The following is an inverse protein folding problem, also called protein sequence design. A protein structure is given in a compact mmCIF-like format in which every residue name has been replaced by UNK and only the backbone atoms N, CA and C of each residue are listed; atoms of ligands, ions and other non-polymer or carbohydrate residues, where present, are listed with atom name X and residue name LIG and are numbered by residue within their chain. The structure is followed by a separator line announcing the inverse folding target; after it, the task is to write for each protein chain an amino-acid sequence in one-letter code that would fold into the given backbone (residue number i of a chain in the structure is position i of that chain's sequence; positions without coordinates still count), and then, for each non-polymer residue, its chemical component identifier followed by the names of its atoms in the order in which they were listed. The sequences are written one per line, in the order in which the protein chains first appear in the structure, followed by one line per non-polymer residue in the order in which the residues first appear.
data_IF_335018755221
#
_entry.id   IF_335018755221
#
_cell.length_a   1.000
_cell.length_b   1.000
_cell.length_c   1.000
_cell.angle_alpha   90.00
_cell.angle_beta   90.00
_cell.angle_gamma   90.00
#
_symmetry.space_group_name_H-M   'P 1'
#
loop_
_entity.id
_entity.type
_entity.pdbx_description
1 polymer ?
#
# COMPACT_ATOMS: atom_id res chain seq x y z
N UNK A 1 -19.65 22.47 -4.84
CA UNK A 1 -18.94 21.78 -5.03
C UNK A 1 -18.38 22.11 -6.57
N UNK A 2 -17.01 22.58 -6.65
CA UNK A 2 -16.33 22.67 -8.00
C UNK A 2 -16.00 21.10 -8.52
N UNK A 3 -17.08 21.52 -9.52
CA UNK A 3 -16.60 20.37 -10.79
C UNK A 3 -14.59 20.21 -11.11
N UNK A 4 -14.16 19.37 -10.57
CA UNK A 4 -12.78 18.87 -11.43
C UNK A 4 -12.88 18.82 -12.66
N UNK A 5 -12.38 19.56 -13.30
CA UNK A 5 -12.12 19.57 -14.69
C UNK A 5 -10.49 18.34 -14.96
N UNK A 6 -11.46 17.44 -15.60
CA UNK A 6 -10.07 16.30 -16.12
C UNK A 6 -9.88 16.85 -17.19
N UNK A 7 -8.04 17.22 -17.29
CA UNK A 7 -7.40 17.73 -18.48
C UNK A 7 -7.91 16.28 -19.60
N UNK A 8 -8.03 16.79 -21.13
CA UNK A 8 -8.41 16.21 -22.15
C UNK A 8 -7.26 15.18 -22.41
N UNK A 9 -6.14 15.23 -22.23
CA UNK A 9 -4.78 14.31 -22.83
C UNK A 9 -4.70 13.45 -21.12
N UNK A 10 -5.66 13.71 -19.95
CA UNK A 10 -5.55 12.86 -18.78
C UNK A 10 -4.84 11.05 -19.16
N UNK A 11 -3.78 10.99 -18.73
CA UNK A 11 -3.82 9.29 -18.29
C UNK A 11 -3.43 9.11 -16.53
N UNK A 12 -3.86 7.66 -16.52
CA UNK A 12 -3.53 7.51 -15.30
C UNK A 12 -2.41 7.06 -14.79
N UNK A 13 -1.43 7.66 -14.04
CA UNK A 13 0.02 7.06 -13.98
C UNK A 13 0.00 6.27 -12.92
N UNK A 14 0.98 5.74 -13.35
CA UNK A 14 1.22 4.04 -12.65
C UNK A 14 1.93 4.34 -11.27
N UNK A 15 1.18 2.92 -10.63
CA UNK A 15 1.92 3.01 -9.08
C UNK A 15 3.42 2.88 -9.05
N UNK A 16 4.30 2.54 -8.07
CA UNK A 16 3.66 3.30 -7.11
C UNK A 16 3.44 4.89 -6.39
N UNK A 17 4.60 5.44 -7.84
CA UNK A 17 4.72 6.95 -7.32
C UNK A 17 4.25 7.73 -8.01
N UNK A 18 3.26 9.18 -7.39
CA UNK A 18 2.37 10.10 -8.04
C UNK A 18 3.48 11.14 -8.76
N UNK A 19 4.91 10.93 -7.90
CA UNK A 19 5.98 11.74 -8.20
C UNK A 19 7.14 11.11 -7.91
N UNK A 20 7.87 11.97 -9.29
CA UNK A 20 8.97 11.50 -9.36
C UNK A 20 10.48 12.00 -8.64
N UNK A 21 11.07 11.37 -7.89
CA UNK A 21 12.33 12.07 -7.39
C UNK A 21 13.32 12.47 -7.87
N UNK A 22 13.62 11.91 -9.27
CA UNK A 22 14.73 12.84 -10.37
C UNK A 22 14.29 12.13 -12.30
N UNK A 23 14.72 13.07 -12.78
CA UNK A 23 14.55 12.59 -13.83
C UNK A 23 13.22 14.43 -14.90
N UNK A 24 13.41 13.84 -15.83
CA UNK A 24 12.25 14.60 -16.07
C UNK A 24 10.40 15.01 -15.93
N UNK A 25 10.15 16.14 -15.27
CA UNK A 25 9.13 15.59 -14.62
C UNK A 25 9.02 16.08 -13.10
N UNK A 26 10.36 16.16 -12.35
CA UNK A 26 10.19 15.97 -10.98
C UNK A 26 9.54 17.13 -10.25
N UNK A 27 9.52 18.17 -10.86
CA UNK A 27 8.64 19.47 -10.72
C UNK A 27 6.61 19.15 -10.66
N UNK A 28 6.72 17.95 -12.10
CA UNK A 28 5.12 17.78 -12.08
C UNK A 28 4.28 17.01 -10.62
N UNK A 29 3.50 17.43 -10.57
CA UNK A 29 2.61 16.56 -9.93
C UNK A 29 1.76 15.72 -10.30
N UNK A 30 1.82 14.45 -10.08
CA UNK A 30 0.96 13.70 -10.70
C UNK A 30 -0.47 13.55 -9.94
N UNK A 31 -1.89 13.89 -10.60
CA UNK A 31 -2.79 13.69 -9.72
C UNK A 31 -3.81 12.76 -9.94
N UNK A 32 -4.19 11.78 -9.25
CA UNK A 32 -5.67 11.20 -9.23
C UNK A 32 -7.29 11.31 -9.56
N UNK A 33 -7.51 11.54 -10.63
CA UNK A 33 -9.07 11.71 -10.91
C UNK A 33 -9.89 11.25 -10.44
N UNK A 34 -9.65 9.94 -11.02
CA UNK A 34 -10.90 8.55 -11.08
C UNK A 34 -10.86 8.20 -8.96
N UNK A 35 -11.85 8.11 -8.75
CA UNK A 35 -12.59 7.46 -7.25
C UNK A 35 -11.53 6.08 -7.36
N UNK A 36 -11.62 5.64 -8.48
CA UNK A 36 -11.73 4.24 -8.41
C UNK A 36 -9.73 3.98 -8.24
N UNK A 37 -8.88 5.05 -9.08
CA UNK A 37 -7.91 4.86 -9.48
C UNK A 37 -7.59 5.13 -7.54
N UNK A 38 -7.69 6.32 -7.16
CA UNK A 38 -7.61 6.66 -5.46
C UNK A 38 -7.85 5.59 -4.99
N UNK A 39 -8.73 5.19 -4.95
CA UNK A 39 -8.84 3.53 -3.71
C UNK A 39 -7.87 2.34 -4.14
N UNK A 40 -7.77 1.97 -5.31
CA UNK A 40 -6.45 1.51 -5.56
C UNK A 40 -5.31 1.98 -5.37
N UNK A 41 -4.70 3.12 -5.33
CA UNK A 41 -3.67 3.83 -4.99
C UNK A 41 -3.49 3.49 -3.38
N UNK A 42 -4.69 3.85 -2.71
CA UNK A 42 -4.56 3.74 -0.94
C UNK A 42 -4.19 2.46 -0.54
N UNK A 43 -5.20 1.28 -1.15
CA UNK A 43 -5.09 -0.23 -0.86
C UNK A 43 -3.89 -0.67 -0.81
N UNK A 44 -3.32 -0.38 -2.16
CA UNK A 44 -2.00 -1.41 -2.28
C UNK A 44 -1.02 -0.36 -1.29
N UNK A 45 -0.96 1.12 -1.00
CA UNK A 45 -0.32 1.15 -0.21
C UNK A 45 -0.30 1.19 1.25
N UNK A 46 -1.76 1.00 1.60
CA UNK A 46 -1.95 0.65 3.05
C UNK A 46 -1.35 -0.85 3.39
N UNK A 47 -1.62 -1.81 2.38
CA UNK A 47 -1.54 -3.20 2.41
C UNK A 47 -0.06 -3.66 2.33
N UNK A 48 1.18 -2.55 1.75
CA UNK A 48 2.36 -2.70 1.69
C UNK A 48 2.77 -2.29 3.10
N UNK A 49 2.69 -1.35 3.61
CA UNK A 49 2.81 -0.37 5.22
C UNK A 49 2.42 -1.58 5.72
N UNK A 50 1.34 -2.41 6.23
CA UNK A 50 0.84 -3.28 6.65
C UNK A 50 1.44 -4.52 6.85
N UNK A 51 1.52 -5.16 5.43
CA UNK A 51 2.44 -6.28 5.36
C UNK A 51 3.97 -5.93 5.90
N UNK A 52 5.03 -5.44 5.56
CA UNK A 52 5.94 -4.63 6.16
C UNK A 52 5.85 -4.69 7.23
N UNK A 53 5.44 -3.77 8.08
CA UNK A 53 5.36 -3.60 9.33
C UNK A 53 4.96 -5.20 10.18
N UNK A 54 4.04 -6.05 9.99
CA UNK A 54 3.87 -7.04 10.24
C UNK A 54 4.81 -8.44 9.89
N UNK A 55 5.57 -7.90 9.01
CA UNK A 55 6.87 -9.19 8.28
C UNK A 55 7.94 -8.77 9.19
N UNK A 56 8.00 -7.29 9.63
CA UNK A 56 9.02 -7.15 10.70
C UNK A 56 9.16 -7.71 11.85
N UNK A 57 7.99 -7.68 12.57
CA UNK A 57 7.54 -8.25 13.72
C UNK A 57 7.58 -9.52 13.71
N UNK A 58 7.42 -10.49 12.58
CA UNK A 58 7.64 -11.76 12.08
C UNK A 58 8.83 -12.20 12.37
N UNK A 59 9.56 -11.43 11.35
CA UNK A 59 10.83 -11.80 11.19
C UNK A 59 11.91 -11.66 12.93
N UNK A 60 11.27 -10.18 13.93
CA UNK A 60 11.91 -10.75 15.05
C UNK A 60 11.39 -11.50 16.15
N UNK A 61 9.95 -12.61 15.46
CA UNK A 61 9.63 -13.61 16.29
C UNK A 61 10.36 -14.91 16.03
N UNK A 62 10.88 -15.15 14.66
CA UNK A 62 11.76 -16.17 13.82
C UNK A 62 13.27 -16.05 14.10
N UNK A 63 13.67 -15.16 14.56
CA UNK A 63 15.18 -14.73 14.91
C UNK A 63 15.34 -15.09 16.53
N UNK A 64 13.89 -14.97 17.47
CA UNK A 64 13.74 -15.05 18.18
C UNK A 64 13.77 -16.71 18.27
N UNK A 65 12.73 -17.28 17.81
CA UNK A 65 12.87 -18.66 17.66
C UNK A 65 13.04 -19.60 16.98
N UNK A 66 14.28 -19.41 16.01
CA UNK A 66 14.42 -19.98 14.91
C UNK A 66 14.55 -21.53 15.07
N UNK A 67 15.08 -22.36 16.22
CA UNK A 67 14.59 -23.69 16.53
C UNK A 67 13.96 -24.29 16.53
N UNK A 68 12.55 -23.51 16.23
CA UNK A 68 11.32 -24.01 16.69
C UNK A 68 10.49 -23.60 14.81
N UNK A 69 10.46 -25.02 14.04
CA UNK A 69 9.94 -24.60 12.64
C UNK A 69 8.30 -24.49 12.82
N UNK A 70 7.53 -24.83 13.87
CA UNK A 70 6.73 -24.08 13.59
C UNK A 70 6.58 -22.50 13.81
N UNK A 71 6.92 -21.92 14.55
CA UNK A 71 7.00 -20.56 14.74
C UNK A 71 7.91 -20.13 13.17
N UNK A 72 8.96 -20.29 13.00
CA UNK A 72 9.35 -20.34 11.62
C UNK A 72 8.49 -19.87 10.41
N UNK A 73 7.59 -20.74 10.62
CA UNK A 73 6.43 -21.18 9.46
C UNK A 73 5.33 -20.35 10.05
N UNK A 74 5.01 -20.81 11.19
CA UNK A 74 3.41 -20.16 11.42
C UNK A 74 3.39 -18.49 12.09
N UNK A 75 4.43 -18.06 12.27
CA UNK A 75 4.88 -16.28 12.52
C UNK A 75 4.43 -15.53 11.51
N UNK A 76 4.92 -16.03 10.56
CA UNK A 76 4.78 -15.36 8.89
C UNK A 76 3.79 -15.29 8.41
N UNK A 77 2.79 -16.29 8.06
CA UNK A 77 1.49 -16.97 7.66
C UNK A 77 0.61 -15.73 8.39
N UNK A 78 0.38 -16.50 9.82
CA UNK A 78 -0.31 -15.42 10.66
C UNK A 78 -0.41 -13.88 10.64
N UNK A 79 1.05 -13.53 11.08
CA UNK A 79 0.92 -12.49 10.63
C UNK A 79 0.67 -11.32 9.23
N UNK A 80 1.17 -12.29 8.26
CA UNK A 80 0.33 -11.79 6.72
C UNK A 80 -1.22 -12.16 6.68
N UNK A 81 -1.80 -12.98 7.36
CA UNK A 81 -3.65 -12.70 7.49
C UNK A 81 -3.88 -11.53 8.33
N UNK A 82 -3.58 -11.36 9.18
CA UNK A 82 -3.86 -10.00 10.32
C UNK A 82 -3.61 -8.96 9.08
N UNK A 83 -2.49 -8.86 8.55
CA UNK A 83 -2.16 -7.62 7.68
C UNK A 83 -3.12 -7.52 6.98
N UNK A 84 -3.07 -8.78 6.05
CA UNK A 84 -4.35 -8.56 4.80
C UNK A 84 -5.36 -7.87 5.24
N UNK A 85 -5.96 -8.71 6.61
CA UNK A 85 -7.31 -8.14 6.61
C UNK A 85 -7.57 -6.65 7.11
N UNK A 86 -6.52 -6.23 7.89
CA UNK A 86 -6.62 -5.16 8.62
C UNK A 86 -6.39 -4.00 7.56
N UNK A 87 -5.10 -4.29 6.32
CA UNK A 87 -4.50 -3.03 5.17
C UNK A 87 -5.89 -2.82 4.31
N UNK A 88 -6.55 -4.41 4.13
CA UNK A 88 -7.68 -4.49 2.91
C UNK A 88 -9.13 -3.61 3.47
N UNK A 89 -8.70 -3.37 5.19
CA UNK A 89 -10.73 -3.18 5.52
C UNK A 89 -10.16 -1.58 6.04
N UNK A 90 -8.46 -0.91 6.25
CA UNK A 90 -7.87 0.77 6.40
C UNK A 90 -7.79 0.97 4.99
N UNK A 91 -7.14 0.30 4.45
CA UNK A 91 -7.10 1.06 2.45
C UNK A 91 -8.55 1.35 2.23
N UNK A 92 -9.61 0.32 2.07
CA UNK A 92 -10.92 0.75 1.46
C UNK A 92 -11.43 1.48 2.55
N UNK A 93 -11.58 1.98 3.71
CA UNK A 93 -12.19 3.29 4.20
C UNK A 93 -11.93 4.51 3.61
N UNK A 94 -10.12 4.06 3.87
CA UNK A 94 -9.71 5.81 3.46
C UNK A 94 -9.99 5.73 2.04
N UNK A 95 -9.86 5.03 1.38
CA UNK A 95 -9.59 5.34 -0.10
C UNK A 95 -10.97 5.18 -0.42
N UNK A 96 -12.17 5.27 0.16
CA UNK A 96 -13.82 5.65 -0.24
C UNK A 96 -14.39 6.83 0.04
N UNK A 97 -13.53 7.40 1.15
CA UNK A 97 -13.84 8.80 2.13
C UNK A 97 -13.13 10.03 1.04
#
# INVERSE_FOLDING_TARGET
MSAQTIPFDYTTPPFPSLYAPAGPGHNEAAYLYSTGDIWRFTLFWTLLFYTGAHLSVALCAVTMQWRSWKVVWGAPVVYLLIAGLEGLLAGSVVGLM
#
